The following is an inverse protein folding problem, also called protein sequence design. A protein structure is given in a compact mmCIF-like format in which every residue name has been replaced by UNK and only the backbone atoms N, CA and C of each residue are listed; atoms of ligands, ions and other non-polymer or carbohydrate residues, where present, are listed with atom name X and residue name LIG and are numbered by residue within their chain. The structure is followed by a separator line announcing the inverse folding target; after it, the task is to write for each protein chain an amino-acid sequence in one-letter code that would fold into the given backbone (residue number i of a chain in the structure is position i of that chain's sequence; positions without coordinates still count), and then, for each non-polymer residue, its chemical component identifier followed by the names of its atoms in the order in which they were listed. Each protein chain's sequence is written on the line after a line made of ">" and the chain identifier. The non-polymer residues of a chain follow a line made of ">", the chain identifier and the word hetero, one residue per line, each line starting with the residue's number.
data_IF_487311981624
#
_entry.id   IF_487311981624
#
_cell.length_a   1.000
_cell.length_b   1.000
_cell.length_c   1.000
_cell.angle_alpha   90.00
_cell.angle_beta   90.00
_cell.angle_gamma   90.00
#
_symmetry.space_group_name_H-M   'P 1'
#
loop_
_entity.id
_entity.type
_entity.pdbx_description
1 polymer ?
#
# COMPACT_ATOMS: atom_id res chain seq x y z
N UNK A 1 12.28 -9.56 -9.50
CA UNK A 1 11.74 -8.98 -11.17
C UNK A 1 12.34 -7.37 -10.47
N UNK A 2 13.18 -6.41 -11.42
CA UNK A 2 12.60 -5.30 -11.04
C UNK A 2 11.77 -4.61 -11.03
N UNK A 3 11.60 -4.24 -9.56
CA UNK A 3 10.75 -3.13 -8.76
C UNK A 3 10.89 -2.05 -9.62
N UNK A 4 10.07 -1.71 -10.44
CA UNK A 4 9.79 -0.48 -11.12
C UNK A 4 9.85 0.85 -9.96
N UNK A 5 11.33 1.52 -9.23
CA UNK A 5 10.42 3.11 -8.86
C UNK A 5 9.34 3.84 -9.17
N UNK A 6 9.39 4.68 -7.84
CA UNK A 6 7.76 5.63 -8.04
C UNK A 6 8.22 6.44 -9.59
N UNK A 7 9.43 6.42 -9.94
CA UNK A 7 9.76 7.40 -11.41
C UNK A 7 9.80 6.54 -12.59
N UNK A 8 10.35 5.03 -12.19
CA UNK A 8 9.91 4.31 -13.51
C UNK A 8 8.13 3.87 -13.86
N UNK A 9 7.59 3.90 -12.69
CA UNK A 9 6.28 4.15 -13.02
C UNK A 9 5.27 5.16 -13.50
N UNK A 10 5.95 5.98 -13.32
CA UNK A 10 5.62 7.28 -13.80
C UNK A 10 5.95 7.49 -14.98
N UNK A 11 7.27 6.80 -15.55
CA UNK A 11 7.62 6.86 -17.15
C UNK A 11 6.68 5.76 -17.53
N UNK A 12 5.99 4.60 -17.28
CA UNK A 12 4.59 3.68 -17.64
C UNK A 12 3.33 4.32 -17.58
N UNK A 13 3.20 5.68 -16.58
CA UNK A 13 2.25 6.32 -16.68
C UNK A 13 2.35 8.15 -16.79
N UNK A 14 2.49 8.16 -18.05
CA UNK A 14 2.95 9.55 -18.49
C UNK A 14 1.97 11.13 -17.82
N UNK A 15 1.11 10.31 -18.14
CA UNK A 15 -0.61 11.48 -18.09
C UNK A 15 -0.50 11.53 -16.51
N UNK A 16 -0.04 10.70 -15.62
CA UNK A 16 -0.43 10.52 -14.36
C UNK A 16 0.28 11.65 -13.31
N UNK A 17 0.04 12.22 -12.32
CA UNK A 17 0.31 13.20 -11.74
C UNK A 17 1.02 12.32 -10.13
N UNK A 18 2.10 12.44 -9.85
CA UNK A 18 3.05 11.84 -8.68
C UNK A 18 2.65 12.53 -7.13
N UNK A 19 1.91 11.92 -6.53
CA UNK A 19 2.20 12.63 -5.63
C UNK A 19 2.48 12.17 -3.91
N UNK A 20 3.24 12.48 -3.06
CA UNK A 20 3.94 12.13 -1.90
C UNK A 20 3.34 12.42 -0.66
N UNK A 21 2.75 11.60 0.15
CA UNK A 21 2.37 11.38 1.74
C UNK A 21 3.35 10.90 2.52
N UNK A 22 3.54 11.34 3.37
CA UNK A 22 3.89 11.16 4.76
C UNK A 22 3.05 9.99 5.17
N UNK A 23 3.30 8.85 5.99
CA UNK A 23 2.18 7.72 6.32
C UNK A 23 2.93 7.91 8.10
N UNK A 24 2.52 7.73 8.73
CA UNK A 24 2.49 7.81 10.29
C UNK A 24 2.15 6.01 10.85
N UNK A 25 1.27 5.39 9.90
CA UNK A 25 1.47 3.97 9.96
C UNK A 25 2.09 3.31 9.57
N UNK A 26 2.19 3.36 8.39
CA UNK A 26 3.35 2.57 7.28
C UNK A 26 5.32 3.02 7.82
N UNK A 27 5.51 3.68 8.52
CA UNK A 27 6.33 4.06 8.72
C UNK A 27 7.64 4.93 7.80
N UNK A 28 6.75 5.65 6.83
CA UNK A 28 7.82 6.65 5.83
C UNK A 28 6.76 6.77 4.73
N UNK A 29 7.75 7.25 3.49
CA UNK A 29 6.60 8.08 2.48
C UNK A 29 5.56 7.21 1.55
N UNK A 30 4.85 7.24 1.75
CA UNK A 30 3.84 6.79 0.61
C UNK A 30 3.12 7.39 -0.85
N UNK A 31 3.69 6.96 -1.92
CA UNK A 31 3.35 7.75 -3.25
C UNK A 31 2.48 7.62 -4.09
N UNK A 32 1.28 7.96 -4.76
CA UNK A 32 0.44 8.15 -5.69
C UNK A 32 0.43 8.64 -6.78
N UNK A 33 -0.06 7.53 -7.51
CA UNK A 33 -0.01 7.87 -9.38
C UNK A 33 -1.41 8.03 -9.47
N UNK A 34 -1.61 8.90 -9.76
CA UNK A 34 -3.30 9.91 -10.04
C UNK A 34 -3.64 10.14 -10.90
N UNK A 35 -5.01 9.90 -12.01
CA UNK A 35 -5.20 10.28 -13.03
C UNK A 35 -5.67 11.86 -12.86
N UNK A 36 -5.18 12.75 -13.71
CA UNK A 36 -5.31 14.26 -13.89
C UNK A 36 -7.30 14.00 -13.54
N UNK A 37 -7.39 14.87 -12.69
CA UNK A 37 -8.57 15.76 -12.54
C UNK A 37 -9.15 17.05 -13.31
N UNK A 38 -10.11 17.42 -12.69
CA UNK A 38 -10.64 18.92 -13.61
C UNK A 38 -9.38 19.68 -13.29
N UNK A 39 -8.74 19.91 -12.08
CA UNK A 39 -8.06 20.96 -11.94
C UNK A 39 -6.84 19.68 -10.96
N UNK A 40 -5.52 20.81 -10.84
CA UNK A 40 -4.21 20.13 -9.96
C UNK A 40 -4.70 19.90 -8.88
N UNK A 41 -5.60 21.11 -8.29
CA UNK A 41 -5.91 20.93 -6.72
C UNK A 41 -7.17 20.03 -6.35
N UNK A 42 -7.88 19.95 -7.40
CA UNK A 42 -8.58 18.83 -7.22
C UNK A 42 -8.21 17.35 -7.32
N UNK A 43 -6.71 17.10 -8.34
CA UNK A 43 -6.01 15.48 -8.48
C UNK A 43 -5.69 15.58 -6.96
N UNK A 44 -4.75 16.67 -6.48
CA UNK A 44 -4.29 16.56 -4.84
C UNK A 44 -5.08 16.31 -3.92
N UNK A 45 -5.92 17.06 -3.98
CA UNK A 45 -7.37 16.76 -3.17
C UNK A 45 -7.79 15.31 -2.85
N UNK A 46 -7.72 14.91 -4.45
CA UNK A 46 -8.07 13.10 -4.22
C UNK A 46 -7.38 12.49 -3.81
N UNK A 47 -5.79 12.82 -4.48
CA UNK A 47 -4.76 12.04 -3.53
C UNK A 47 -4.74 11.89 -1.90
N UNK A 48 -5.11 12.89 -1.80
CA UNK A 48 -5.01 13.26 0.15
C UNK A 48 -6.04 12.01 0.74
N UNK A 49 -7.02 12.10 -0.04
CA UNK A 49 -7.83 11.36 0.04
C UNK A 49 -7.82 9.17 -0.22
N UNK A 50 -7.26 9.19 -1.06
CA UNK A 50 -6.92 8.08 -1.41
C UNK A 50 -6.08 7.50 0.13
N UNK A 51 -5.25 8.54 0.16
CA UNK A 51 -3.67 8.17 1.64
C UNK A 51 -4.80 8.00 2.35
N UNK A 52 -5.60 8.96 3.06
CA UNK A 52 -6.48 8.67 4.35
C UNK A 52 -7.04 7.25 4.20
N UNK A 53 -7.55 7.30 2.81
CA UNK A 53 -8.56 5.49 2.76
C UNK A 53 -7.32 4.29 2.84
N UNK A 54 -6.31 4.06 2.29
CA UNK A 54 -5.19 3.41 2.10
C UNK A 54 -4.66 3.28 3.79
N UNK A 55 -4.70 4.54 4.61
CA UNK A 55 -3.77 4.25 5.63
C UNK A 55 -4.79 3.87 6.77
N UNK A 56 -5.88 3.96 6.76
CA UNK A 56 -7.54 2.87 7.25
C UNK A 56 -6.94 1.78 6.90
N UNK A 57 -7.61 1.58 5.60
CA UNK A 57 -7.30 -0.21 5.31
C UNK A 57 -5.71 -0.96 5.95
N UNK A 58 -4.22 0.09 5.83
CA UNK A 58 -3.24 -0.41 6.42
C UNK A 58 -3.09 -0.66 8.17
N UNK A 59 -4.13 0.46 8.66
CA UNK A 59 -4.36 0.32 10.35
C UNK A 59 -4.96 -1.38 10.26
N UNK A 60 -6.16 -1.46 9.99
CA UNK A 60 -7.16 -2.26 9.74
C UNK A 60 -6.48 -3.51 9.41
N UNK A 61 -5.73 -3.62 8.70
CA UNK A 61 -4.82 -5.09 8.36
C UNK A 61 -3.91 -5.18 9.57
N UNK A 62 -2.90 -4.06 9.76
CA UNK A 62 -2.05 -4.49 10.77
C UNK A 62 -2.86 -4.84 11.81
N UNK A 63 -3.85 -4.73 12.64
CA UNK A 63 -4.79 -5.36 14.03
C UNK A 63 -4.48 -7.05 13.43
N UNK A 64 -5.88 -7.11 12.28
CA UNK A 64 -5.97 -8.18 11.74
C UNK A 64 -5.06 -8.93 11.76
N UNK A 65 -3.52 -9.01 11.41
CA UNK A 65 -2.19 -9.21 11.30
C UNK A 65 -1.84 -9.91 11.99
N UNK A 66 -1.80 -8.96 13.62
CA UNK A 66 -1.53 -9.26 14.98
C UNK A 66 -2.39 -10.21 15.65
N UNK A 67 -2.96 -10.32 15.00
CA UNK A 67 -4.51 -11.09 15.87
C UNK A 67 -3.92 -12.87 15.34
N UNK A 68 -3.92 -12.48 13.93
CA UNK A 68 -3.47 -14.00 12.93
C UNK A 68 -2.35 -14.09 13.63
N UNK A 69 -1.15 -13.51 13.86
CA UNK A 69 -0.34 -13.87 14.59
C UNK A 69 -0.17 -14.21 16.08
N UNK A 70 -0.67 -14.21 17.00
CA UNK A 70 -0.86 -14.21 18.24
C UNK A 70 -1.77 -15.29 18.61
N UNK A 71 -2.93 -15.76 17.63
CA UNK A 71 -3.67 -16.94 17.37
C UNK A 71 -2.80 -18.36 17.05
N UNK A 72 -2.09 -17.80 16.04
CA UNK A 72 -1.30 -19.10 15.31
C UNK A 72 -0.31 -19.47 16.07
N UNK A 73 0.40 -18.56 17.18
CA UNK A 73 1.29 -18.97 18.17
C UNK A 73 0.43 -19.65 19.32
N UNK A 74 -0.24 -19.23 19.53
CA UNK A 74 -1.46 -19.92 20.57
C UNK A 74 -2.04 -21.30 20.34
N UNK A 75 -1.85 -21.47 19.62
CA UNK A 75 -2.26 -23.07 18.54
C UNK A 75 -1.15 -23.74 18.40
N UNK A 76 -0.24 -23.42 18.63
CA UNK A 76 1.25 -24.36 18.57
C UNK A 76 1.93 -23.59 17.47
N UNK A 77 1.29 -22.93 16.42
CA UNK A 77 2.55 -23.18 15.73
C UNK A 77 4.18 -22.74 16.04
N UNK A 78 5.10 -22.62 15.01
CA UNK A 78 6.71 -22.23 15.28
C UNK A 78 6.15 -21.07 14.81
N UNK A 79 6.50 -19.70 15.48
CA UNK A 79 7.31 -18.87 14.23
C UNK A 79 7.52 -18.40 13.31
N UNK A 80 8.24 -19.32 12.92
CA UNK A 80 8.74 -18.89 11.41
C UNK A 80 7.26 -19.70 10.36
N UNK A 81 6.57 -20.98 11.04
CA UNK A 81 5.31 -21.33 10.15
C UNK A 81 4.72 -20.14 9.96
N UNK A 82 4.26 -19.50 11.65
CA UNK A 82 3.31 -18.28 12.01
C UNK A 82 3.87 -17.35 10.92
N UNK A 83 4.57 -16.86 11.03
CA UNK A 83 5.15 -15.66 10.02
C UNK A 83 5.09 -15.53 8.65
N UNK A 84 5.18 -16.75 8.08
CA UNK A 84 5.33 -17.28 6.84
C UNK A 84 3.90 -16.87 6.02
N UNK A 85 3.03 -17.25 7.22
CA UNK A 85 1.50 -17.45 6.61
C UNK A 85 1.07 -15.86 6.75
N UNK A 86 1.03 -15.07 7.89
CA UNK A 86 0.82 -14.14 7.58
C UNK A 86 1.39 -12.91 6.64
N UNK A 87 2.86 -13.08 6.35
CA UNK A 87 3.53 -12.47 5.40
C UNK A 87 2.48 -13.04 3.89
N UNK A 88 2.43 -14.02 3.40
CA UNK A 88 1.83 -14.49 2.29
C UNK A 88 0.28 -13.82 2.03
N UNK A 89 -0.47 -13.59 3.53
CA UNK A 89 -1.56 -13.11 3.50
C UNK A 89 -1.66 -11.49 3.41
N UNK A 90 -0.45 -10.83 4.02
CA UNK A 90 0.16 -9.46 3.41
C UNK A 90 0.15 -8.68 2.30
N UNK A 91 0.72 -10.02 1.30
CA UNK A 91 0.84 -9.71 -0.03
C UNK A 91 -0.47 -9.32 -0.78
N UNK A 92 -1.17 -10.52 -0.92
CA UNK A 92 -2.08 -10.03 -0.99
C UNK A 92 -3.24 -9.62 -0.98
N UNK A 93 -3.39 -9.23 0.35
CA UNK A 93 -3.94 -8.12 0.93
C UNK A 93 -3.32 -6.55 0.61
N UNK A 94 -1.82 -6.14 0.43
CA UNK A 94 -1.60 -4.96 -0.16
C UNK A 94 -2.21 -4.97 -1.53
N UNK A 95 -2.24 -5.76 -2.58
CA UNK A 95 -2.34 -5.52 -3.91
C UNK A 95 -3.81 -5.45 -3.21
N UNK A 96 -4.37 -6.22 -3.19
CA UNK A 96 -5.75 -5.99 -3.16
C UNK A 96 -6.80 -4.26 -2.69
N UNK A 97 -5.62 -3.78 -1.60
CA UNK A 97 -5.56 -2.95 -1.08
C UNK A 97 -5.91 -1.49 -1.99
N UNK A 98 -4.30 -1.75 -2.66
CA UNK A 98 -3.91 -1.06 -4.10
C UNK A 98 -4.84 -0.87 -5.07
N UNK A 99 -5.37 -1.91 -5.39
CA UNK A 99 -6.07 -2.00 -6.39
C UNK A 99 -7.74 -1.19 -6.30
N UNK A 100 -8.35 -1.53 -4.73
CA UNK A 100 -9.35 -0.84 -4.52
C UNK A 100 -9.33 0.53 -3.98
N UNK A 101 -8.52 1.16 -3.71
CA UNK A 101 -7.77 2.36 -3.93
C UNK A 101 -7.69 3.20 -5.43
N UNK A 102 -6.95 2.40 -6.01
CA UNK A 102 -7.24 2.90 -7.72
C UNK A 102 -8.32 2.96 -8.41
N UNK A 103 -9.36 1.98 -8.12
CA UNK A 103 -10.70 1.68 -8.10
C UNK A 103 -11.55 3.14 -7.88
N UNK A 104 -11.28 3.41 -6.37
CA UNK A 104 -12.06 4.12 -6.15
C UNK A 104 -11.71 5.93 -6.15
N UNK A 105 -10.48 5.95 -6.16
CA UNK A 105 -9.60 7.35 -6.30
C UNK A 105 -8.91 7.63 -7.64
N UNK A 106 -9.27 6.37 -8.17
CA UNK A 106 -8.01 6.96 -9.91
C UNK A 106 -6.31 7.11 -9.17
N UNK A 107 -6.12 6.75 -8.06
CA UNK A 107 -5.08 7.02 -7.49
C UNK A 107 -4.49 5.90 -7.37
N UNK A 108 -2.80 5.33 -7.58
CA UNK A 108 -2.46 3.79 -7.58
C UNK A 108 -1.55 3.82 -6.72
N UNK A 109 -1.60 3.36 -5.70
CA UNK A 109 -0.88 3.75 -3.97
C UNK A 109 0.71 3.25 -4.87
N UNK A 110 2.22 3.63 -4.90
CA UNK A 110 3.11 3.10 -4.96
C UNK A 110 4.12 3.54 -4.13
N UNK A 111 4.62 2.32 -3.61
CA UNK A 111 5.52 2.54 -2.40
C UNK A 111 7.14 2.77 -3.00
N UNK A 112 7.73 3.73 -2.32
CA UNK A 112 8.72 3.90 -2.28
C UNK A 112 9.70 2.81 -1.95
N UNK A 113 10.73 2.62 -2.45
CA UNK A 113 11.47 1.37 -2.09
C UNK A 113 11.80 1.45 -0.85
N UNK A 114 11.32 0.26 -0.04
CA UNK A 114 11.75 0.02 1.11
C UNK A 114 10.60 -0.83 1.84
N UNK A 115 9.43 -1.11 1.59
CA UNK A 115 8.71 -2.44 1.85
C UNK A 115 8.98 -3.52 1.13
N UNK A 116 10.02 -4.18 1.83
CA UNK A 116 10.46 -5.80 0.85
C UNK A 116 9.42 -6.29 0.18
N UNK A 117 8.49 -6.38 -0.95
CA UNK A 117 8.29 -7.89 -1.15
C UNK A 117 9.59 -8.44 -2.00
N UNK A 118 10.37 -9.39 -0.82
CA UNK A 118 11.07 -10.50 -1.20
C UNK A 118 10.88 -11.32 -2.32
N UNK A 119 11.47 -12.38 -3.10
CA UNK A 119 11.57 -13.07 -3.33
C UNK A 119 10.94 -14.70 -2.59
#
# INVERSE_FOLDING_TARGET
>A
MPTAGPDDLKRSYPDRQLFHFHSAIAGGEISYLCAPGETDAATKARAAKAHAAYEAEVRRYGDTFAEALVGALQSGATPGTAANKVNSESDAWARAAALEIESDFQCLPVAAPGVGLGD
#
